data_IF_955507972651
#
_entry.id   IF_955507972651
#
_cell.length_a   1.000
_cell.length_b   1.000
_cell.length_c   1.000
_cell.angle_alpha   90.00
_cell.angle_beta   90.00
_cell.angle_gamma   90.00
#
_symmetry.space_group_name_H-M   'P 1'
#
loop_
_entity.id
_entity.type
_entity.pdbx_description
1 polymer ?
#
# COMPACT_ATOMS: atom_id res chain seq x y z
N UNK A 1 38.69 -10.57 67.50
CA UNK A 1 37.58 -11.93 67.07
C UNK A 1 36.56 -11.88 66.58
N UNK A 2 36.85 -12.38 65.11
CA UNK A 2 36.26 -13.69 64.73
C UNK A 2 34.73 -13.61 64.36
N UNK A 3 34.25 -13.59 63.37
CA UNK A 3 33.88 -14.55 61.90
C UNK A 3 33.78 -13.87 60.57
N UNK A 4 34.91 -14.09 59.61
CA UNK A 4 35.20 -14.63 58.28
C UNK A 4 34.25 -15.28 57.75
N UNK A 5 32.99 -14.73 56.80
CA UNK A 5 32.18 -15.96 56.16
C UNK A 5 31.63 -15.24 54.60
N UNK A 6 31.74 -15.72 53.72
CA UNK A 6 31.62 -16.35 52.34
C UNK A 6 30.67 -15.12 51.56
N UNK A 7 31.59 -14.52 50.63
CA UNK A 7 31.55 -14.57 49.32
C UNK A 7 30.86 -15.79 48.64
N UNK A 8 29.79 -15.22 47.29
CA UNK A 8 29.83 -16.63 46.82
C UNK A 8 28.18 -16.88 46.46
N UNK A 9 27.70 -16.78 45.18
CA UNK A 9 26.23 -17.13 44.84
C UNK A 9 25.16 -15.38 44.83
N UNK A 10 25.10 -14.71 43.56
CA UNK A 10 24.19 -14.32 42.91
C UNK A 10 24.61 -14.59 41.91
N UNK A 11 25.67 -15.51 41.02
CA UNK A 11 25.34 -15.32 39.71
C UNK A 11 23.90 -16.47 38.81
N UNK A 12 23.20 -15.55 38.99
CA UNK A 12 21.77 -16.21 38.44
C UNK A 12 22.16 -15.78 36.91
N UNK A 13 22.13 -16.99 35.94
CA UNK A 13 23.18 -16.82 34.42
C UNK A 13 21.21 -16.80 34.45
N UNK A 14 20.94 -15.40 33.88
CA UNK A 14 20.25 -14.88 32.47
C UNK A 14 20.73 -15.93 31.36
N UNK A 15 20.45 -17.36 30.67
CA UNK A 15 20.80 -17.87 29.68
C UNK A 15 19.87 -17.06 28.46
N UNK A 16 20.80 -15.99 28.45
CA UNK A 16 19.94 -15.19 27.61
C UNK A 16 21.48 -16.27 25.54
N UNK A 17 20.25 -16.30 24.78
CA UNK A 17 20.93 -17.00 23.82
C UNK A 17 22.11 -16.30 22.96
N UNK A 18 22.78 -16.63 22.75
CA UNK A 18 24.63 -16.17 22.43
C UNK A 18 23.56 -14.96 20.93
N UNK A 19 24.67 -13.97 20.74
CA UNK A 19 24.32 -12.68 20.25
C UNK A 19 24.53 -12.47 19.09
N UNK A 20 25.47 -13.83 18.61
CA UNK A 20 25.83 -13.57 16.84
C UNK A 20 24.97 -14.13 15.64
N UNK A 21 24.14 -13.25 15.53
CA UNK A 21 23.36 -13.81 14.15
C UNK A 21 23.84 -12.98 13.35
N UNK A 22 24.38 -13.38 12.11
CA UNK A 22 25.03 -12.31 10.84
C UNK A 22 23.74 -11.31 10.36
N UNK A 23 23.08 -10.43 10.56
CA UNK A 23 22.47 -9.42 9.63
C UNK A 23 21.68 -9.15 11.05
N UNK A 24 22.03 -8.91 12.42
CA UNK A 24 21.20 -8.12 13.30
C UNK A 24 21.31 -6.39 13.33
N UNK A 25 19.95 -6.03 13.57
CA UNK A 25 20.11 -4.45 14.20
C UNK A 25 19.95 -4.62 15.40
N UNK A 26 20.79 -3.70 16.39
CA UNK A 26 20.41 -3.34 17.77
C UNK A 26 20.10 -1.89 17.96
N UNK A 27 18.33 -1.52 18.43
CA UNK A 27 18.29 -0.46 18.97
C UNK A 27 18.14 0.17 20.22
N UNK A 28 18.73 0.77 20.56
CA UNK A 28 18.97 1.31 21.93
C UNK A 28 17.73 2.47 22.21
N UNK A 29 17.03 2.59 22.90
CA UNK A 29 15.87 3.28 22.88
C UNK A 29 16.63 4.15 24.39
N UNK A 30 17.08 5.20 24.38
CA UNK A 30 17.93 6.49 25.15
C UNK A 30 16.35 7.34 25.72
N UNK A 31 15.36 7.59 24.94
CA UNK A 31 14.59 8.82 25.20
C UNK A 31 13.71 8.61 26.43
N UNK A 32 13.67 7.60 27.09
CA UNK A 32 13.14 7.18 28.34
C UNK A 32 13.78 7.06 29.65
N UNK A 33 15.25 7.48 29.63
CA UNK A 33 16.31 7.23 30.72
C UNK A 33 17.10 6.30 30.82
N UNK A 34 17.48 5.71 29.58
CA UNK A 34 19.09 5.19 30.02
C UNK A 34 20.02 5.98 29.59
N UNK A 35 20.75 5.81 30.63
CA UNK A 35 21.99 6.52 30.44
C UNK A 35 23.24 5.30 29.72
N UNK A 36 24.10 5.75 28.87
CA UNK A 36 24.65 4.86 27.99
C UNK A 36 25.44 3.69 29.32
N UNK A 37 25.89 4.56 30.51
CA UNK A 37 26.92 3.77 31.41
C UNK A 37 26.10 2.65 32.13
N UNK A 38 24.45 2.44 32.37
CA UNK A 38 24.07 1.29 32.84
C UNK A 38 23.99 0.35 31.13
N UNK A 39 23.94 0.51 30.17
CA UNK A 39 23.70 -0.28 29.24
C UNK A 39 24.84 -1.29 28.48
N UNK A 40 26.00 -0.06 29.13
CA UNK A 40 27.50 -0.19 28.08
C UNK A 40 28.41 -1.25 28.51
N UNK A 41 28.02 -2.10 29.68
CA UNK A 41 29.14 -3.37 30.29
C UNK A 41 28.84 -4.73 28.96
N UNK A 42 27.42 -4.72 28.47
CA UNK A 42 27.77 -5.87 27.38
C UNK A 42 27.34 -6.70 26.24
N UNK A 43 27.68 -4.82 25.13
CA UNK A 43 27.21 -4.94 23.91
C UNK A 43 28.41 -4.90 23.33
N UNK A 44 29.29 -4.20 23.58
CA UNK A 44 30.81 -3.56 22.86
C UNK A 44 31.65 -5.04 22.04
N UNK A 45 31.68 -6.50 22.70
CA UNK A 45 32.30 -7.43 22.15
C UNK A 45 32.03 -7.99 20.50
N UNK A 46 30.93 -7.62 20.15
CA UNK A 46 30.40 -8.20 18.65
C UNK A 46 30.49 -7.06 17.67
N UNK A 47 31.73 -7.10 16.66
CA UNK A 47 32.31 -6.50 15.85
C UNK A 47 31.29 -6.62 14.38
N UNK A 48 30.53 -7.04 14.34
CA UNK A 48 28.83 -7.11 13.68
C UNK A 48 27.94 -6.58 13.40
N UNK A 49 27.70 -6.08 14.89
CA UNK A 49 26.20 -5.78 14.77
C UNK A 49 26.08 -4.22 13.98
N UNK A 50 25.51 -3.57 13.93
CA UNK A 50 24.32 -2.40 13.22
C UNK A 50 23.84 -1.69 14.58
N UNK A 51 24.48 -0.86 14.92
CA UNK A 51 23.92 -0.40 16.31
C UNK A 51 23.33 1.51 15.95
N UNK A 52 22.07 1.47 16.48
CA UNK A 52 21.05 2.60 16.30
C UNK A 52 21.04 3.05 17.65
N UNK A 53 20.62 3.86 18.01
CA UNK A 53 20.99 5.13 19.09
C UNK A 53 19.60 6.18 19.19
N UNK A 54 18.33 5.27 19.61
CA UNK A 54 17.22 6.63 19.20
C UNK A 54 17.35 7.78 20.50
N UNK A 55 17.89 8.74 20.25
CA UNK A 55 17.85 9.83 21.11
C UNK A 55 16.50 10.85 21.35
N UNK A 56 16.64 10.82 22.63
CA UNK A 56 14.96 11.96 22.97
C UNK A 56 15.72 13.09 23.19
N UNK A 57 14.78 14.45 23.51
CA UNK A 57 15.37 15.59 23.46
C UNK A 57 16.21 16.07 24.84
N UNK A 58 16.12 15.14 25.62
CA UNK A 58 17.18 15.27 26.81
C UNK A 58 18.66 15.24 26.23
N UNK A 59 19.00 14.68 25.17
CA UNK A 59 20.25 13.95 24.35
C UNK A 59 20.86 15.15 23.70
N UNK A 60 20.20 16.15 23.61
CA UNK A 60 20.84 17.02 22.34
C UNK A 60 22.56 17.50 23.19
N UNK A 61 22.70 17.89 24.22
CA UNK A 61 23.74 18.38 24.99
C UNK A 61 24.39 17.71 25.54
N UNK A 62 25.00 16.03 25.41
CA UNK A 62 26.07 15.43 26.06
C UNK A 62 27.07 15.23 25.02
N UNK A 63 28.50 15.54 25.15
CA UNK A 63 29.76 15.26 24.41
C UNK A 63 29.73 13.99 23.85
N UNK A 64 30.33 13.45 22.46
CA UNK A 64 31.30 12.84 21.99
C UNK A 64 32.00 11.65 22.83
N UNK A 65 31.59 11.76 24.30
CA UNK A 65 33.01 10.27 24.79
C UNK A 65 32.88 8.67 24.44
N UNK A 66 31.50 8.43 23.85
CA UNK A 66 30.70 7.13 23.91
C UNK A 66 31.32 6.79 22.59
N UNK A 67 30.99 7.82 21.67
CA UNK A 67 30.89 7.57 20.10
C UNK A 67 32.17 6.73 18.90
N UNK A 68 33.10 6.99 20.00
CA UNK A 68 34.71 6.78 19.25
C UNK A 68 35.31 5.53 18.95
N UNK A 69 34.10 4.53 19.23
CA UNK A 69 34.83 2.94 19.18
C UNK A 69 34.24 2.15 18.07
N UNK A 70 33.28 2.56 17.61
CA UNK A 70 32.46 1.28 16.16
C UNK A 70 32.29 2.05 14.99
N UNK A 71 32.99 1.43 14.26
CA UNK A 71 32.33 1.93 12.57
C UNK A 71 30.89 2.13 12.07
N UNK A 72 30.14 1.19 13.01
CA UNK A 72 28.93 0.78 12.91
C UNK A 72 28.00 1.16 13.75
N UNK A 73 28.30 2.36 14.46
CA UNK A 73 26.79 2.90 15.22
C UNK A 73 26.21 4.07 14.67
N UNK A 74 25.24 4.37 14.29
CA UNK A 74 23.89 5.43 13.58
C UNK A 74 23.13 6.10 14.86
N UNK A 75 23.18 7.43 14.84
CA UNK A 75 22.25 8.24 15.61
C UNK A 75 21.52 8.68 15.32
N UNK A 76 19.80 8.14 15.66
CA UNK A 76 18.84 8.27 15.46
C UNK A 76 18.29 10.07 16.02
N UNK A 77 18.66 11.45 15.59
CA UNK A 77 18.38 12.33 16.68
C UNK A 77 17.56 13.42 16.05
N UNK A 78 16.78 13.03 14.80
CA UNK A 78 15.68 13.50 14.13
C UNK A 78 14.85 14.39 15.04
N UNK A 79 13.81 15.83 14.41
CA UNK A 79 12.73 15.87 15.39
C UNK A 79 11.96 15.45 15.85
N UNK A 80 11.21 14.45 15.49
CA UNK A 80 10.49 13.51 16.42
C UNK A 80 10.78 12.35 16.50
N UNK A 81 9.98 11.33 17.34
CA UNK A 81 10.32 10.13 17.74
C UNK A 81 10.29 9.23 16.31
N UNK A 82 8.81 9.76 15.27
CA UNK A 82 8.67 9.18 14.11
C UNK A 82 9.60 9.06 12.83
N UNK A 83 10.28 10.26 12.85
CA UNK A 83 11.66 9.87 11.57
C UNK A 83 12.32 9.67 12.30
N UNK A 84 12.69 9.52 13.43
CA UNK A 84 14.30 8.72 13.88
C UNK A 84 14.15 7.18 13.04
N UNK A 85 12.56 6.71 13.48
CA UNK A 85 12.17 5.54 13.57
C UNK A 85 11.97 5.18 11.49
N UNK A 86 11.65 5.96 10.93
CA UNK A 86 11.37 6.17 9.67
C UNK A 86 12.66 5.88 9.53
N UNK A 87 13.84 6.73 9.71
CA UNK A 87 15.09 6.58 9.01
C UNK A 87 16.12 5.32 9.42
N UNK A 88 15.72 4.90 10.78
CA UNK A 88 15.98 3.68 10.73
C UNK A 88 15.67 2.51 9.92
N UNK A 89 14.41 2.81 9.59
CA UNK A 89 13.53 1.24 8.38
C UNK A 89 14.13 1.75 7.25
N UNK A 90 14.28 2.99 6.72
CA UNK A 90 15.18 3.02 5.86
C UNK A 90 16.85 2.51 5.51
N UNK A 91 17.83 2.58 6.22
CA UNK A 91 18.88 2.17 6.99
C UNK A 91 18.57 0.90 7.27
N UNK A 92 17.75 0.31 8.07
CA UNK A 92 17.96 -1.95 8.05
C UNK A 92 17.38 -2.02 6.65
N UNK A 93 16.66 -1.13 5.56
CA UNK A 93 15.94 -1.92 4.64
C UNK A 93 17.56 -1.68 3.25
N UNK A 94 18.28 -0.57 3.28
CA UNK A 94 19.39 -0.14 2.47
C UNK A 94 20.46 -1.33 3.00
N UNK A 95 20.67 -2.32 4.37
CA UNK A 95 21.44 -3.19 4.90
C UNK A 95 21.07 -4.32 4.52
N UNK A 96 19.61 -4.61 4.00
CA UNK A 96 19.29 -5.61 3.79
C UNK A 96 18.85 -6.25 5.56
N UNK A 97 18.95 -6.05 6.60
CA UNK A 97 18.35 -5.85 7.69
C UNK A 97 16.73 -6.68 7.77
N UNK A 98 16.54 -7.39 8.91
CA UNK A 98 14.94 -7.86 9.31
C UNK A 98 14.65 -8.04 10.78
N UNK A 99 15.92 -8.60 11.54
CA UNK A 99 15.93 -8.66 12.75
C UNK A 99 16.05 -7.05 13.56
N UNK A 100 15.22 -7.01 14.50
CA UNK A 100 15.99 -5.51 15.41
C UNK A 100 15.78 -6.12 16.87
N UNK A 101 16.83 -5.99 17.14
CA UNK A 101 16.81 -6.61 18.83
C UNK A 101 16.71 -4.80 19.55
N UNK A 102 15.99 -4.95 20.18
CA UNK A 102 15.36 -3.49 21.01
C UNK A 102 15.38 -3.75 22.30
N UNK A 103 16.46 -2.71 22.86
CA UNK A 103 16.75 -2.78 24.61
C UNK A 103 15.84 -1.11 24.67
N UNK A 104 14.48 -1.18 25.89
CA UNK A 104 14.01 -0.29 26.06
C UNK A 104 13.36 -0.33 27.99
N UNK A 105 12.94 0.64 28.35
CA UNK A 105 11.66 0.66 29.37
C UNK A 105 10.46 -0.17 29.08
N UNK A 106 9.70 -0.40 30.00
CA UNK A 106 8.28 -1.02 29.80
C UNK A 106 7.80 0.47 29.03
N UNK A 107 7.60 1.34 29.51
CA UNK A 107 6.90 2.35 28.88
C UNK A 107 7.65 2.50 27.43
N UNK A 108 8.95 2.57 26.69
CA UNK A 108 9.34 2.60 25.97
C UNK A 108 8.70 1.43 24.71
N UNK A 109 8.60 0.47 25.09
CA UNK A 109 7.91 -0.72 24.48
C UNK A 109 7.24 -0.54 24.01
N UNK A 110 5.89 -0.49 25.22
CA UNK A 110 4.37 0.14 24.87
C UNK A 110 3.95 1.02 23.20
N UNK A 111 5.10 2.53 23.59
CA UNK A 111 4.92 3.28 22.49
C UNK A 111 5.70 2.88 21.29
N UNK A 112 6.95 2.18 21.86
CA UNK A 112 7.71 1.58 20.02
C UNK A 112 6.53 0.58 19.32
N UNK A 113 5.88 -0.01 20.03
CA UNK A 113 4.87 -0.94 19.60
C UNK A 113 3.74 -0.59 18.78
N UNK A 114 3.54 0.85 18.79
CA UNK A 114 2.27 1.24 17.77
C UNK A 114 3.48 1.80 17.00
N UNK A 115 4.53 2.38 17.19
CA UNK A 115 5.37 2.67 15.88
C UNK A 115 5.61 1.36 14.63
N UNK A 116 6.17 -0.01 15.34
CA UNK A 116 6.21 -0.50 15.18
C UNK A 116 4.91 -1.15 13.77
N UNK A 117 3.76 -0.90 14.49
CA UNK A 117 3.10 -1.89 13.68
C UNK A 117 2.58 -0.74 12.67
N UNK A 118 2.94 0.76 12.51
CA UNK A 118 2.51 1.44 11.74
C UNK A 118 3.66 2.18 10.12
N UNK A 119 5.13 1.69 10.83
CA UNK A 119 5.95 1.75 10.21
C UNK A 119 6.87 0.94 9.54
N UNK A 120 6.48 -0.93 9.84
CA UNK A 120 7.04 -2.35 10.10
C UNK A 120 5.69 -3.04 9.65
N UNK A 121 6.72 -3.86 8.86
CA UNK A 121 5.73 -5.39 8.96
C UNK A 121 6.31 -6.73 9.01
N UNK A 122 5.61 -7.50 9.12
CA UNK A 122 5.89 -8.91 9.42
C UNK A 122 7.43 -9.71 8.96
N UNK A 123 8.09 -8.59 7.46
CA UNK A 123 9.41 -8.92 7.51
C UNK A 123 10.17 -8.81 8.44
N UNK A 124 10.27 -7.89 9.39
CA UNK A 124 10.84 -7.22 10.34
C UNK A 124 10.50 -7.93 11.71
N UNK A 125 11.49 -8.66 12.38
CA UNK A 125 11.22 -9.10 13.58
C UNK A 125 12.09 -8.79 14.45
N UNK A 126 11.02 -8.03 15.61
CA UNK A 126 11.46 -7.18 16.76
C UNK A 126 11.28 -7.91 17.94
N UNK A 127 13.01 -8.07 18.49
CA UNK A 127 12.97 -9.04 19.80
C UNK A 127 13.25 -7.91 21.28
N UNK A 128 12.19 -7.70 22.04
CA UNK A 128 11.91 -6.33 22.63
C UNK A 128 12.85 -7.32 24.28
N UNK A 129 14.11 -6.51 24.29
CA UNK A 129 14.71 -6.67 25.73
C UNK A 129 14.33 -6.04 26.73
N UNK A 130 13.07 -5.79 27.83
CA UNK A 130 12.64 -4.36 28.50
C UNK A 130 13.49 -4.83 29.92
N UNK A 131 14.09 -3.75 30.03
CA UNK A 131 14.72 -3.92 31.65
C UNK A 131 14.30 -2.71 32.10
N UNK A 132 13.47 -3.68 33.27
CA UNK A 132 12.96 -2.57 34.64
C UNK A 132 14.15 -1.51 35.23
N UNK A 133 13.73 -0.18 34.85
CA UNK A 133 14.43 1.25 35.38
C UNK A 133 14.05 0.92 36.78
N UNK A 134 14.86 1.02 37.77
CA UNK A 134 14.04 1.17 39.25
C UNK A 134 14.08 2.93 39.21
N UNK A 135 12.75 3.18 39.53
CA UNK A 135 11.56 3.80 39.56
C UNK A 135 11.60 4.96 40.28
N UNK A 136 12.95 4.75 41.46
CA UNK A 136 13.32 6.00 42.09
C UNK A 136 14.52 7.07 41.72
N UNK A 137 13.90 8.27 41.98
CA UNK A 137 13.70 9.46 41.16
C UNK A 137 13.48 9.89 39.89
N UNK A 138 12.25 10.18 39.41
CA UNK A 138 11.89 10.73 38.40
C UNK A 138 10.44 11.48 39.15
N UNK A 139 10.11 12.71 39.24
CA UNK A 139 8.86 13.42 39.81
C UNK A 139 7.68 13.19 38.44
N UNK A 140 6.76 12.34 38.47
CA UNK A 140 5.16 12.59 37.45
C UNK A 140 5.63 13.91 36.71
N UNK A 141 5.56 14.12 34.93
CA UNK A 141 4.85 14.75 34.25
C UNK A 141 3.63 14.72 34.41
N UNK A 142 3.35 15.93 34.57
CA UNK A 142 1.73 16.13 35.07
C UNK A 142 1.10 15.44 33.11
N UNK A 143 0.45 14.72 33.45
CA UNK A 143 -0.41 14.03 32.45
C UNK A 143 -1.46 15.55 31.93
N UNK A 144 -1.19 16.37 30.66
CA UNK A 144 -1.80 17.17 29.88
C UNK A 144 -2.92 15.87 30.00
N UNK A 145 -4.67 16.91 29.89
CA UNK A 145 -5.90 16.27 29.83
C UNK A 145 -5.78 16.20 28.10
N UNK A 146 -5.23 15.78 27.75
CA UNK A 146 -5.48 15.04 26.01
C UNK A 146 -6.75 13.76 26.04
N UNK A 147 -7.65 13.84 25.41
CA UNK A 147 -8.51 13.20 25.44
C UNK A 147 -8.56 11.84 24.69
N UNK A 148 -7.10 11.50 24.16
CA UNK A 148 -6.83 10.95 22.85
C UNK A 148 -5.73 9.62 23.98
N UNK A 149 -6.03 8.89 23.36
CA UNK A 149 -5.23 7.05 23.48
C UNK A 149 -3.88 7.46 22.82
N UNK A 150 -2.17 7.21 23.61
CA UNK A 150 -1.13 7.28 23.40
C UNK A 150 -1.28 6.72 21.90
N UNK A 151 -1.72 5.75 21.60
CA UNK A 151 -1.89 5.26 20.11
C UNK A 151 -2.13 6.17 19.36
N UNK A 152 -4.12 6.56 19.48
CA UNK A 152 -4.15 7.88 18.77
C UNK A 152 -3.11 9.06 18.63
N UNK A 153 -2.72 9.45 19.45
CA UNK A 153 -0.92 10.81 19.19
C UNK A 153 -0.01 10.20 18.21
N UNK A 154 0.17 8.82 18.44
CA UNK A 154 1.45 8.28 17.62
C UNK A 154 0.85 8.46 15.84
N UNK A 155 -0.46 7.56 15.69
CA UNK A 155 -0.95 7.72 14.54
C UNK A 155 -1.19 8.62 14.05
N UNK A 156 -1.47 10.26 14.51
CA UNK A 156 -1.78 11.36 14.22
C UNK A 156 -0.23 11.81 14.02
N UNK A 157 0.70 11.65 14.78
CA UNK A 157 1.82 12.00 14.45
C UNK A 157 2.86 11.01 12.78
N UNK A 158 2.57 9.80 12.84
CA UNK A 158 2.93 9.68 11.35
C UNK A 158 2.43 9.99 10.28
N UNK A 159 1.06 10.00 10.56
CA UNK A 159 0.46 10.80 9.63
C UNK A 159 0.63 11.95 9.52
N UNK A 160 1.07 13.17 10.23
CA UNK A 160 1.30 14.15 9.83
C UNK A 160 3.22 13.95 9.56
N UNK A 161 4.33 13.70 9.70
CA UNK A 161 5.07 13.03 9.10
C UNK A 161 4.99 12.79 7.63
N UNK A 162 4.52 11.83 6.96
CA UNK A 162 4.45 11.20 6.06
C UNK A 162 3.19 11.94 5.29
N UNK A 163 2.43 13.14 5.60
CA UNK A 163 2.19 13.95 4.88
C UNK A 163 2.81 15.24 4.20
N UNK A 164 4.07 15.27 4.98
CA UNK A 164 5.08 16.41 4.47
C UNK A 164 6.54 16.19 3.83
N UNK A 165 6.49 14.50 3.48
CA UNK A 165 7.29 14.42 2.58
C UNK A 165 6.73 14.75 1.12
N UNK A 166 7.86 14.61 0.61
CA UNK A 166 7.84 14.96 -1.01
C UNK A 166 7.37 14.10 -2.02
N UNK A 167 6.83 14.28 -2.83
CA UNK A 167 6.15 13.11 -3.92
C UNK A 167 7.83 12.78 -4.91
N UNK A 168 7.80 11.35 -5.01
CA UNK A 168 8.76 10.69 -5.57
C UNK A 168 8.20 10.71 -6.71
N UNK A 169 9.29 10.72 -7.84
CA UNK A 169 8.77 10.46 -9.33
C UNK A 169 8.23 11.59 -9.66
N UNK A 170 7.93 12.57 -9.50
CA UNK A 170 7.35 13.66 -9.94
C UNK A 170 5.54 13.87 -9.18
N UNK A 171 4.40 14.59 -10.07
CA UNK A 171 3.43 14.71 -9.12
C UNK A 171 2.51 13.31 -9.54
N UNK A 172 1.54 12.89 -8.87
CA UNK A 172 0.12 12.29 -8.75
C UNK A 172 -0.05 12.28 -10.09
N UNK A 173 -0.42 10.81 -11.01
CA UNK A 173 -0.75 10.80 -12.31
C UNK A 173 -1.69 9.86 -12.68
N UNK A 174 -2.74 10.62 -12.87
CA UNK A 174 -4.32 9.35 -12.78
C UNK A 174 -4.41 9.47 -14.34
N UNK A 175 -4.61 8.19 -15.15
CA UNK A 175 -5.32 8.64 -16.56
C UNK A 175 -6.70 8.27 -16.49
N UNK A 176 -7.55 8.94 -17.01
CA UNK A 176 -8.87 9.01 -17.66
C UNK A 176 -9.38 8.53 -18.73
N UNK A 177 -10.11 7.18 -18.94
CA UNK A 177 -11.21 7.34 -20.17
C UNK A 177 -12.16 8.58 -20.52
N UNK A 178 -12.14 8.47 -21.65
CA UNK A 178 -13.52 9.70 -22.55
C UNK A 178 -14.95 9.08 -22.52
N UNK A 179 -14.67 7.41 -22.20
CA UNK A 179 -16.44 7.02 -22.08
C UNK A 179 -16.86 7.28 -21.29
N UNK A 180 -16.31 7.42 -19.69
CA UNK A 180 -16.74 7.33 -18.33
C UNK A 180 -17.76 8.64 -18.86
N UNK A 181 -18.86 8.79 -18.04
CA UNK A 181 -19.55 10.57 -18.13
C UNK A 181 -19.34 11.10 -16.67
N UNK A 182 -19.30 12.37 -16.83
CA UNK A 182 -18.57 13.04 -15.91
C UNK A 182 -19.62 13.05 -14.62
N UNK A 183 -20.79 11.98 -14.46
CA UNK A 183 -21.61 12.09 -13.32
C UNK A 183 -21.07 10.62 -12.59
N UNK A 184 -20.03 10.48 -12.89
CA UNK A 184 -18.99 9.64 -12.23
C UNK A 184 -17.66 10.54 -12.01
N UNK A 185 -16.97 9.51 -11.15
CA UNK A 185 -15.33 10.18 -11.06
C UNK A 185 -14.61 9.01 -11.38
N UNK A 186 -13.52 9.00 -11.93
CA UNK A 186 -12.62 7.73 -12.23
C UNK A 186 -11.26 7.85 -12.22
N UNK A 187 -10.26 6.65 -12.50
CA UNK A 187 -8.91 6.82 -13.15
C UNK A 187 -8.37 6.04 -13.16
N UNK A 188 -7.66 5.79 -13.51
CA UNK A 188 -6.52 4.36 -13.41
C UNK A 188 -5.16 5.04 -12.87
N UNK A 189 -4.30 5.06 -11.58
CA UNK A 189 -3.61 5.53 -10.95
C UNK A 189 -1.86 5.04 -11.82
N UNK A 190 -1.05 5.52 -11.92
CA UNK A 190 0.13 5.50 -12.17
C UNK A 190 0.77 5.45 -10.64
N UNK A 191 2.35 4.95 -11.28
CA UNK A 191 3.58 4.74 -9.82
C UNK A 191 4.07 6.40 -9.62
N UNK A 192 3.73 7.07 -10.01
CA UNK A 192 4.48 8.28 -9.68
C UNK A 192 3.87 9.44 -8.57
N UNK A 193 4.49 10.27 -7.40
CA UNK A 193 3.60 11.08 -6.19
C UNK A 193 3.38 10.31 -5.53
N UNK A 194 3.77 9.10 -5.19
CA UNK A 194 3.97 8.97 -3.57
C UNK A 194 5.35 8.60 -2.86
N UNK A 195 5.20 8.13 -1.73
CA UNK A 195 6.23 8.34 -0.42
C UNK A 195 6.80 6.93 -0.52
N UNK A 196 6.50 5.59 -1.17
CA UNK A 196 6.97 4.53 -0.42
C UNK A 196 8.49 4.52 -1.66
N UNK A 197 9.97 4.41 -1.01
CA UNK A 197 11.09 4.39 -1.14
C UNK A 197 11.69 3.20 -1.67
N UNK A 198 11.32 2.15 -1.28
CA UNK A 198 11.79 0.91 -1.74
C UNK A 198 11.74 0.85 -3.54
N UNK A 199 12.45 0.53 -4.01
CA UNK A 199 12.72 0.57 -5.39
C UNK A 199 11.43 -0.26 -6.12
N UNK A 200 11.26 -1.15 -5.82
CA UNK A 200 10.63 -1.72 -6.43
C UNK A 200 8.59 -1.49 -5.92
N UNK A 201 8.99 -0.69 -5.09
CA UNK A 201 7.59 -0.24 -4.72
C UNK A 201 7.20 1.05 -5.04
N UNK A 202 8.60 1.92 -5.45
CA UNK A 202 8.45 3.15 -5.91
C UNK A 202 7.63 3.58 -6.52
N UNK A 203 6.45 5.05 -6.66
CA UNK A 203 6.99 5.27 -5.22
C UNK A 203 5.13 5.76 -4.89
N UNK A 204 3.91 5.49 -6.17
CA UNK A 204 2.88 5.57 -5.36
C UNK A 204 2.17 4.26 -5.16
N UNK A 205 2.60 3.08 -4.44
CA UNK A 205 2.26 2.22 -4.23
C UNK A 205 0.91 2.42 -3.25
N UNK A 206 0.02 1.12 -3.85
CA UNK A 206 -1.42 1.47 -3.14
C UNK A 206 -2.00 0.39 -2.57
N UNK A 207 -1.18 -0.77 -2.02
CA UNK A 207 -1.19 -2.02 -1.74
C UNK A 207 -0.36 -2.40 -0.86
N UNK A 208 -0.66 -2.95 0.23
CA UNK A 208 0.07 -3.39 1.41
C UNK A 208 0.25 -5.00 1.90
N UNK A 209 1.04 -5.37 2.04
CA UNK A 209 1.05 -6.62 2.56
C UNK A 209 1.95 -7.08 3.37
N UNK A 210 1.80 -8.01 4.76
CA UNK A 210 2.65 -7.96 5.97
C UNK A 210 3.68 -8.53 5.38
N UNK A 211 3.81 -9.42 4.05
CA UNK A 211 5.28 -10.04 3.48
C UNK A 211 5.97 -9.35 2.30
N UNK A 212 5.71 -7.82 1.82
CA UNK A 212 6.57 -6.89 1.48
C UNK A 212 6.61 -6.10 2.84
N UNK A 213 7.52 -5.18 2.19
CA UNK A 213 8.85 -3.82 3.16
C UNK A 213 7.57 -2.75 3.16
N UNK A 214 6.96 -2.60 2.94
CA UNK A 214 6.21 -0.91 2.56
C UNK A 214 5.56 -1.15 3.39
N UNK A 215 4.90 -0.08 4.38
CA UNK A 215 4.30 -0.51 5.49
C UNK A 215 3.20 0.12 5.78
N UNK A 216 2.19 0.27 6.09
CA UNK A 216 0.56 0.44 6.39
C UNK A 216 0.52 1.67 6.06
N UNK A 217 1.12 2.62 6.72
CA UNK A 217 1.46 4.04 7.11
C UNK A 217 1.50 4.67 6.06
N UNK A 218 2.56 4.26 5.16
CA UNK A 218 3.23 4.68 4.04
C UNK A 218 2.54 4.64 2.97
N UNK A 219 1.69 3.33 2.66
CA UNK A 219 0.88 2.98 1.76
C UNK A 219 -1.13 3.59 1.77
N UNK A 220 -0.62 4.28 3.34
CA UNK A 220 -2.31 4.64 4.03
C UNK A 220 -1.82 6.11 3.30
N UNK A 221 -0.65 7.00 3.06
CA UNK A 221 -0.18 8.27 2.56
C UNK A 221 -0.59 8.22 1.48
N UNK A 222 -0.13 7.13 0.46
CA UNK A 222 -0.19 7.04 -1.05
C UNK A 222 -1.34 6.97 -1.45
N UNK A 223 -2.61 6.53 -0.91
CA UNK A 223 -4.25 6.33 -0.92
C UNK A 223 -4.48 8.16 -1.05
N UNK A 224 -4.13 8.74 0.32
CA UNK A 224 -5.05 9.19 0.79
C UNK A 224 -4.37 10.87 -0.44
N UNK A 225 -2.92 10.74 -0.86
CA UNK A 225 -2.62 11.35 -2.08
C UNK A 225 -3.23 11.16 -3.08
N UNK A 226 -3.75 10.33 -3.46
CA UNK A 226 -4.45 9.55 -4.80
C UNK A 226 -5.71 10.33 -4.40
N UNK A 227 -6.12 10.05 -3.28
CA UNK A 227 -7.78 10.36 -3.42
C UNK A 227 -8.08 12.24 -2.97
N UNK A 228 -7.08 12.91 -2.69
CA UNK A 228 -6.90 14.34 -2.75
C UNK A 228 -6.96 14.46 -4.29
N UNK A 229 -6.10 13.92 -5.12
CA UNK A 229 -5.46 14.17 -6.32
C UNK A 229 -6.51 14.27 -7.32
N UNK A 230 -7.43 13.06 -7.31
CA UNK A 230 -9.13 12.62 -7.86
C UNK A 230 -9.79 13.20 -7.29
N UNK A 231 -9.69 13.52 -6.44
CA UNK A 231 -11.21 14.45 -5.65
C UNK A 231 -12.64 13.35 -5.00
N UNK A 232 -11.73 12.64 -4.34
CA UNK A 232 -12.92 11.38 -3.80
C UNK A 232 -12.29 11.25 -2.45
N UNK A 233 -11.57 12.36 -1.64
CA UNK A 233 -11.31 12.24 -0.69
C UNK A 233 -12.67 12.94 0.21
N UNK A 234 -13.06 12.84 1.74
CA UNK A 234 -12.45 11.68 2.11
C UNK A 234 -13.25 10.33 2.07
N UNK A 235 -14.10 9.98 1.03
CA UNK A 235 -14.77 8.77 0.63
C UNK A 235 -14.17 7.70 0.95
N UNK A 236 -14.55 6.68 1.32
CA UNK A 236 -13.46 5.11 1.78
C UNK A 236 -13.45 4.28 0.46
N UNK A 237 -12.70 3.97 0.34
CA UNK A 237 -12.37 2.89 -0.76
C UNK A 237 -12.08 1.62 -0.20
N UNK A 238 -12.92 1.02 -1.34
CA UNK A 238 -13.28 0.09 -1.14
C UNK A 238 -12.82 -1.01 -2.68
N UNK A 239 -11.89 -1.87 -2.13
CA UNK A 239 -10.70 -2.59 -2.98
C UNK A 239 -11.13 -3.92 -3.08
N UNK A 240 -11.07 -4.43 -4.08
CA UNK A 240 -11.28 -6.02 -4.66
C UNK A 240 -10.31 -6.92 -3.72
N UNK A 241 -11.02 -7.75 -2.91
CA UNK A 241 -10.18 -8.87 -2.37
C UNK A 241 -9.78 -10.38 -3.18
N UNK A 242 -8.64 -9.66 -4.05
CA UNK A 242 -8.53 -10.53 -5.47
C UNK A 242 -8.08 -12.13 -5.03
N UNK A 243 -9.20 -13.05 -5.06
CA UNK A 243 -8.46 -14.56 -4.97
C UNK A 243 -8.40 -14.98 -6.99
N UNK A 244 -8.30 -14.33 -7.77
CA UNK A 244 -7.91 -14.65 -9.43
C UNK A 244 -9.06 -15.48 -10.09
N UNK A 245 -10.17 -15.35 -9.33
CA UNK A 245 -11.28 -16.30 -10.24
C UNK A 245 -12.25 -15.21 -10.71
N UNK A 246 -13.30 -15.03 -10.43
CA UNK A 246 -14.34 -14.64 -11.16
C UNK A 246 -15.79 -13.91 -10.11
N UNK A 247 -15.46 -14.34 -9.17
CA UNK A 247 -16.51 -13.90 -7.71
C UNK A 247 -16.85 -12.23 -7.97
N UNK A 248 -17.97 -12.22 -7.57
CA UNK A 248 -18.92 -10.68 -7.77
C UNK A 248 -19.32 -10.32 -6.39
N UNK A 249 -19.06 -9.35 -5.45
CA UNK A 249 -19.38 -8.84 -4.44
C UNK A 249 -20.51 -7.83 -5.12
N UNK A 250 -21.80 -7.68 -4.33
CA UNK A 250 -22.85 -6.59 -4.41
C UNK A 250 -22.66 -5.60 -3.13
N UNK A 251 -22.28 -4.70 -2.85
CA UNK A 251 -22.32 -3.85 -2.05
C UNK A 251 -23.40 -3.60 -1.47
N UNK A 252 -23.81 -4.07 -0.15
CA UNK A 252 -24.82 -3.86 0.50
C UNK A 252 -25.41 -5.71 1.02
N UNK A 253 -24.72 -6.50 0.64
CA UNK A 253 -24.86 -7.79 0.54
C UNK A 253 -23.82 -8.23 1.37
N UNK A 254 -23.84 -9.65 2.28
CA UNK A 254 -22.64 -10.17 3.18
C UNK A 254 -21.05 -10.40 2.15
N UNK A 255 -20.42 -9.42 3.24
CA UNK A 255 -19.25 -9.66 1.88
C UNK A 255 -18.27 -10.63 1.96
N UNK A 256 -18.13 -11.42 1.11
CA UNK A 256 -17.20 -12.61 1.31
C UNK A 256 -15.85 -12.09 1.35
N UNK A 257 -15.09 -13.47 1.82
CA UNK A 257 -13.81 -13.56 2.24
C UNK A 257 -12.83 -13.00 1.18
N UNK A 258 -12.78 -13.48 -0.29
CA UNK A 258 -12.65 -12.89 -1.39
C UNK A 258 -13.52 -12.72 -2.61
N UNK A 259 -13.03 -11.62 -3.71
CA UNK A 259 -14.09 -11.54 -4.77
C UNK A 259 -12.89 -10.47 -5.76
N UNK A 260 -13.11 -10.95 -7.18
CA UNK A 260 -12.20 -10.24 -8.04
C UNK A 260 -13.21 -9.07 -8.65
N UNK A 261 -14.36 -9.05 -8.52
CA UNK A 261 -15.22 -7.94 -9.05
C UNK A 261 -15.95 -7.05 -7.69
N UNK A 262 -16.41 -5.84 -8.13
CA UNK A 262 -17.24 -5.95 -7.14
C UNK A 262 -17.86 -4.43 -7.99
N UNK A 263 -19.55 -4.21 -7.32
CA UNK A 263 -20.57 -3.61 -7.73
C UNK A 263 -21.83 -2.99 -7.19
N UNK A 264 -21.93 -1.76 -7.31
CA UNK A 264 -22.34 -0.69 -6.82
C UNK A 264 -24.01 0.51 -7.52
N UNK A 265 -24.97 0.43 -6.65
CA UNK A 265 -25.78 2.02 -7.08
C UNK A 265 -25.77 2.76 -5.85
N UNK A 266 -24.38 2.61 -4.82
CA UNK A 266 -24.55 3.31 -3.76
C UNK A 266 -23.31 4.38 -4.11
N UNK A 267 -23.95 6.05 -3.49
CA UNK A 267 -23.06 7.08 -3.82
C UNK A 267 -22.19 7.24 -2.37
N UNK A 268 -20.84 7.46 -2.27
CA UNK A 268 -20.49 8.15 -0.77
C UNK A 268 -19.01 6.90 -0.84
N UNK A 269 -18.95 6.25 -1.57
CA UNK A 269 -18.17 5.07 -1.45
C UNK A 269 -17.24 5.54 -3.35
N UNK A 270 -15.74 4.31 -3.21
CA UNK A 270 -14.87 4.54 -4.25
C UNK A 270 -14.47 3.17 -4.27
N UNK A 271 -15.07 2.59 -5.26
CA UNK A 271 -14.88 0.76 -5.85
C UNK A 271 -13.36 0.85 -6.63
N UNK A 272 -12.52 0.27 -6.29
CA UNK A 272 -11.34 -0.46 -6.79
C UNK A 272 -10.62 -1.44 -7.04
N UNK A 273 -10.00 -2.01 -8.29
CA UNK A 273 -9.52 -3.23 -8.58
C UNK A 273 -8.19 -2.59 -8.85
N UNK A 274 -7.08 -3.34 -7.99
CA UNK A 274 -5.84 -3.74 -8.51
C UNK A 274 -5.13 -3.84 -9.52
N UNK A 275 -4.14 -3.78 -9.91
CA UNK A 275 -3.25 -3.73 -11.32
C UNK A 275 -2.00 -3.61 -11.54
N UNK A 276 -1.12 -4.41 -11.54
CA UNK A 276 0.07 -4.49 -11.83
C UNK A 276 0.53 -5.79 -12.79
N UNK A 277 0.20 -5.62 -13.79
CA UNK A 277 -0.12 -6.48 -15.56
C UNK A 277 -1.57 -7.12 -15.50
N UNK A 278 -2.26 -7.60 -14.35
CA UNK A 278 -3.86 -7.45 -14.49
C UNK A 278 -4.13 -6.40 -14.87
N UNK A 279 -5.83 -6.78 -15.42
CA UNK A 279 -5.99 -5.56 -15.64
C UNK A 279 -7.45 -5.29 -14.80
N UNK A 280 -7.37 -3.82 -14.55
CA UNK A 280 -8.41 -3.09 -13.76
C UNK A 280 -8.94 -2.99 -14.60
N UNK A 281 -10.76 -3.18 -14.97
CA UNK A 281 -11.73 -2.80 -15.87
C UNK A 281 -12.42 -2.71 -15.16
N UNK A 282 -13.31 -0.47 -15.30
CA UNK A 282 -14.03 -0.51 -14.42
C UNK A 282 -15.39 -0.36 -15.69
N UNK A 283 -16.31 -0.50 -14.70
CA UNK A 283 -17.86 -0.54 -15.59
C UNK A 283 -18.80 0.71 -15.56
N UNK A 284 -19.51 1.11 -16.35
CA UNK A 284 -20.89 2.61 -15.20
C UNK A 284 -21.79 1.84 -16.22
N UNK A 285 -22.68 1.96 -16.12
CA UNK A 285 -24.01 2.70 -16.26
C UNK A 285 -25.05 3.92 -16.07
N UNK A 286 -24.69 4.85 -16.87
CA UNK A 286 -25.35 6.42 -16.79
C UNK A 286 -26.78 6.21 -17.00
N UNK A 287 -27.38 5.22 -17.26
CA UNK A 287 -28.85 5.44 -17.24
C UNK A 287 -29.10 5.25 -15.71
N UNK A 288 -28.80 3.85 -15.23
CA UNK A 288 -29.02 2.98 -14.25
C UNK A 288 -28.37 3.68 -12.73
N UNK A 289 -27.24 4.49 -13.39
CA UNK A 289 -26.14 4.58 -12.40
C UNK A 289 -25.48 3.90 -11.33
N UNK A 290 -24.97 2.98 -11.98
CA UNK A 290 -24.89 1.74 -11.35
C UNK A 290 -23.30 1.83 -12.00
N UNK A 291 -22.19 1.41 -11.22
CA UNK A 291 -20.98 1.12 -11.26
C UNK A 291 -20.38 -0.08 -10.38
N UNK A 292 -19.35 -0.66 -11.54
CA UNK A 292 -18.66 -1.50 -10.92
C UNK A 292 -17.17 -1.77 -11.17
N UNK A 293 -16.59 -2.58 -10.43
CA UNK A 293 -14.23 -2.74 -10.63
C UNK A 293 -14.27 -4.02 -10.62
N UNK A 294 -13.44 -4.20 -11.62
CA UNK A 294 -13.19 -5.83 -11.63
C UNK A 294 -11.33 -5.85 -11.62
N UNK A 295 -10.94 -6.93 -11.30
CA UNK A 295 -9.67 -7.55 -11.25
C UNK A 295 -9.80 -8.60 -12.60
N UNK A 296 -8.70 -8.15 -13.76
CA UNK A 296 -9.00 -10.06 -14.42
C UNK A 296 -7.53 -9.60 -14.77
N UNK A 297 -7.30 -11.24 -14.24
CA UNK A 297 -6.03 -11.54 -14.48
C UNK A 297 -6.35 -12.53 -15.43
N UNK A 298 -5.17 -13.24 -16.26
CA UNK A 298 -4.85 -14.37 -16.98
C UNK A 298 -6.65 -15.66 -16.78
N UNK A 299 -6.26 -16.47 -15.34
CA UNK A 299 -7.31 -16.80 -15.07
C UNK A 299 -8.56 -16.51 -14.59
N UNK A 300 -8.76 -15.18 -14.08
CA UNK A 300 -10.23 -14.39 -13.74
C UNK A 300 -10.87 -14.34 -15.34
N UNK A 301 -9.57 -14.14 -16.39
CA UNK A 301 -10.23 -13.85 -18.05
C UNK A 301 -10.78 -14.69 -18.55
N UNK A 302 -10.38 -16.00 -18.42
CA UNK A 302 -10.89 -17.50 -19.04
C UNK A 302 -12.32 -17.69 -17.90
N UNK A 303 -12.25 -17.45 -16.87
CA UNK A 303 -13.57 -17.38 -15.98
C UNK A 303 -14.82 -16.55 -16.51
N UNK A 304 -14.02 -15.56 -16.92
CA UNK A 304 -15.18 -14.69 -17.43
C UNK A 304 -15.84 -13.26 -16.39
N UNK A 305 -14.65 -12.97 -15.75
CA UNK A 305 -14.57 -12.07 -14.71
C UNK A 305 -15.54 -10.72 -14.80
N UNK A 306 -15.04 -10.34 -16.22
CA UNK A 306 -15.75 -9.08 -16.94
C UNK A 306 -17.38 -9.35 -17.35
N UNK A 307 -17.56 -10.62 -17.71
CA UNK A 307 -19.11 -10.67 -17.93
C UNK A 307 -19.90 -10.87 -16.55
N UNK A 308 -18.70 -11.32 -15.29
CA UNK A 308 -19.56 -11.89 -14.67
C UNK A 308 -20.14 -10.49 -13.60
N UNK A 309 -19.25 -9.37 -13.89
CA UNK A 309 -19.74 -8.42 -13.63
C UNK A 309 -20.52 -7.39 -14.17
N UNK A 310 -20.63 -7.82 -15.76
CA UNK A 310 -21.96 -7.09 -16.29
C UNK A 310 -22.93 -8.05 -16.07
N UNK A 311 -22.99 -8.95 -15.58
CA UNK A 311 -24.19 -9.79 -15.24
C UNK A 311 -24.40 -9.73 -14.00
N UNK A 312 -23.77 -9.25 -13.10
CA UNK A 312 -23.98 -8.95 -11.51
C UNK A 312 -24.92 -7.21 -11.89
N UNK A 313 -24.01 -6.62 -12.73
CA UNK A 313 -24.85 -5.02 -12.65
C UNK A 313 -26.61 -5.42 -13.30
N UNK A 314 -26.66 -6.38 -14.44
CA UNK A 314 -27.90 -6.34 -15.10
C UNK A 314 -28.70 -6.77 -13.83
N UNK A 315 -28.72 -8.30 -13.09
CA UNK A 315 -29.69 -8.95 -12.66
C UNK A 315 -29.46 -8.40 -11.35
N UNK A 316 -28.95 -6.94 -10.79
CA UNK A 316 -28.95 -6.50 -9.22
C UNK A 316 -29.29 -5.56 -9.55
N UNK A 317 -29.05 -4.70 -10.41
CA UNK A 317 -29.92 -3.29 -11.16
C UNK A 317 -30.57 -3.39 -11.69
N UNK A 318 -31.05 -3.96 -12.61
CA UNK A 318 -31.74 -4.15 -13.89
C UNK A 318 -31.06 -3.25 -14.85
N UNK A 319 -29.51 -3.20 -15.03
CA UNK A 319 -28.93 -2.41 -16.03
C UNK A 319 -29.07 -3.38 -17.08
N UNK A 320 -28.51 -2.57 -18.73
CA UNK A 320 -28.80 -3.52 -20.02
C UNK A 320 -27.00 -3.20 -20.50
N UNK A 321 -26.67 -4.48 -20.47
CA UNK A 321 -25.48 -4.74 -21.45
C UNK A 321 -25.01 -3.49 -22.49
N UNK A 322 -25.76 -3.51 -23.15
CA UNK A 322 -26.56 -1.76 -23.41
C UNK A 322 -25.37 -0.63 -23.31
N UNK A 323 -26.03 -0.12 -22.11
CA UNK A 323 -26.15 0.84 -21.39
C UNK A 323 -24.49 1.07 -20.45
N UNK A 324 -23.46 -0.52 -20.50
CA UNK A 324 -22.93 -0.61 -19.87
C UNK A 324 -21.72 0.39 -20.70
N UNK A 325 -20.57 1.25 -20.15
CA UNK A 325 -19.50 1.51 -20.48
C UNK A 325 -18.58 1.25 -19.37
N UNK A 326 -16.97 0.05 -20.39
CA UNK A 326 -16.21 -0.29 -20.10
C UNK A 326 -14.99 0.64 -20.21
N UNK A 327 -13.94 0.83 -19.15
CA UNK A 327 -12.98 0.81 -19.09
C UNK A 327 -12.21 -0.02 -18.70
N UNK A 328 -11.03 -0.47 -19.94
CA UNK A 328 -9.56 -1.26 -19.61
C UNK A 328 -8.69 -0.25 -19.37
N UNK A 329 -8.12 -0.44 -17.58
CA UNK A 329 -6.97 0.16 -17.29
C UNK A 329 -5.63 -0.10 -17.92
N UNK A 330 -4.89 0.38 -17.48
CA UNK A 330 -3.17 -0.34 -17.37
C UNK A 330 -3.03 -1.35 -17.20
N UNK A 331 -2.51 -2.42 -18.03
CA UNK A 331 -1.95 -3.90 -17.88
C UNK A 331 -1.32 -4.34 -18.90
N UNK A 332 -0.71 -5.46 -18.62
CA UNK A 332 0.40 -6.10 -19.49
C UNK A 332 0.25 -6.42 -21.30
N UNK A 333 0.57 -5.97 -22.12
CA UNK A 333 0.45 -5.94 -23.53
C UNK A 333 1.01 -7.61 -23.61
N UNK A 334 -0.13 -8.05 -25.23
CA UNK A 334 0.27 -9.21 -25.68
C UNK A 334 2.09 -9.66 -26.64
N UNK A 335 2.38 -8.28 -26.56
CA UNK A 335 4.07 -7.60 -26.27
C UNK A 335 4.94 -8.10 -25.36
N UNK A 336 4.44 -8.14 -24.20
CA UNK A 336 5.33 -8.73 -23.24
C UNK A 336 4.61 -10.32 -22.14
N UNK A 337 3.02 -10.58 -22.27
CA UNK A 337 2.69 -11.51 -21.41
C UNK A 337 2.59 -12.58 -22.11
N UNK A 338 3.33 -13.73 -21.77
CA UNK A 338 3.27 -15.26 -22.36
C UNK A 338 3.13 -16.25 -20.76
N UNK A 339 2.61 -17.33 -21.77
CA UNK A 339 1.70 -18.39 -21.14
C UNK A 339 2.78 -19.67 -21.61
N UNK A 340 2.81 -20.80 -20.64
CA UNK A 340 2.82 -22.24 -20.93
C UNK A 340 1.68 -22.19 -22.33
N UNK A 341 2.55 -23.43 -23.13
CA UNK A 341 1.74 -23.76 -24.39
C UNK A 341 -0.03 -23.97 -24.29
N UNK A 342 0.17 -25.08 -23.10
CA UNK A 342 -1.28 -25.36 -23.24
C UNK A 342 -2.50 -24.65 -22.28
N UNK A 343 -1.71 -23.71 -21.66
CA UNK A 343 -2.85 -22.56 -21.15
C UNK A 343 -3.34 -21.36 -22.51
N UNK A 344 -2.04 -21.17 -22.95
CA UNK A 344 -2.53 -19.81 -23.86
C UNK A 344 -3.11 -20.32 -24.92
N UNK A 345 -3.50 -22.22 -25.33
CA UNK A 345 -4.16 -22.27 -26.18
C UNK A 345 -5.68 -22.33 -25.98
N UNK A 346 -5.85 -22.43 -24.47
CA UNK A 346 -7.45 -21.73 -24.01
C UNK A 346 -8.05 -20.41 -24.53
N UNK A 347 -7.18 -19.43 -24.75
CA UNK A 347 -7.70 -18.12 -25.18
C UNK A 347 -8.00 -18.62 -26.50
N UNK A 348 -7.39 -19.20 -27.18
CA UNK A 348 -8.34 -19.38 -28.89
C UNK A 348 -9.65 -19.88 -28.76
N UNK A 349 -9.98 -20.10 -28.00
CA UNK A 349 -11.59 -20.91 -27.82
C UNK A 349 -12.51 -19.75 -27.75
N UNK A 350 -11.61 -18.67 -26.44
CA UNK A 350 -12.22 -17.15 -27.08
C UNK A 350 -12.53 -16.50 -28.52
N UNK A 351 -11.53 -16.39 -29.03
CA UNK A 351 -10.67 -15.34 -30.12
C UNK A 351 -9.19 -16.23 -31.13
N UNK A 352 -9.02 -16.38 -32.15
CA UNK A 352 -7.84 -16.66 -32.20
C UNK A 352 -6.66 -16.13 -32.21
N UNK A 353 -7.21 -14.95 -32.47
CA UNK A 353 -5.71 -14.24 -32.19
C UNK A 353 -5.81 -13.72 -31.38
N UNK A 354 -6.26 -14.12 -29.92
CA UNK A 354 -5.20 -14.01 -28.77
C UNK A 354 -4.36 -14.55 -28.45
N UNK A 355 -4.10 -15.40 -29.37
CA UNK A 355 -2.38 -15.92 -29.75
C UNK A 355 -2.16 -16.17 -30.62
N UNK A 356 -1.12 -15.27 -30.71
CA UNK A 356 -0.63 -15.06 -32.56
C UNK A 356 0.33 -15.80 -32.59
N UNK A 357 1.42 -16.15 -32.11
CA UNK A 357 2.21 -17.84 -31.87
C UNK A 357 1.81 -18.56 -31.41
N UNK A 358 0.99 -19.58 -31.46
CA UNK A 358 0.29 -20.61 -31.53
C UNK A 358 1.10 -21.74 -30.93
N UNK A 359 2.17 -22.02 -31.98
CA UNK A 359 2.85 -23.27 -32.14
C UNK A 359 4.47 -22.65 -31.27
N UNK A 360 4.60 -21.58 -30.90
CA UNK A 360 5.60 -21.25 -29.75
C UNK A 360 5.48 -22.44 -28.62
N UNK A 361 6.61 -22.41 -28.51
CA UNK A 361 6.35 -22.95 -26.82
C UNK A 361 5.92 -22.63 -25.54
N UNK A 362 6.09 -21.04 -25.51
CA UNK A 362 5.98 -19.96 -24.77
C UNK A 362 5.34 -19.09 -25.27
N UNK A 363 3.79 -19.13 -25.82
CA UNK A 363 3.17 -18.46 -26.82
C UNK A 363 2.63 -17.08 -26.39
N UNK A 364 2.34 -16.11 -26.92
CA UNK A 364 1.99 -14.77 -26.29
C UNK A 364 0.69 -14.58 -26.30
N UNK A 365 -0.10 -14.06 -24.73
CA UNK A 365 -1.29 -13.93 -25.11
C UNK A 365 -2.01 -12.35 -24.96
N UNK A 366 -3.04 -12.41 -25.85
CA UNK A 366 -3.73 -11.04 -25.68
C UNK A 366 -4.97 -11.18 -24.89
N UNK A 367 -4.60 -11.06 -23.36
CA UNK A 367 -5.63 -11.20 -22.62
C UNK A 367 -6.41 -9.93 -22.59
N UNK A 368 -6.08 -8.51 -23.49
CA UNK A 368 -7.39 -7.34 -23.24
C UNK A 368 -8.29 -8.00 -24.32
N UNK A 369 -7.43 -8.38 -25.73
CA UNK A 369 -8.21 -8.26 -26.97
C UNK A 369 -9.36 -9.51 -26.62
N UNK A 370 -9.28 -10.85 -25.40
CA UNK A 370 -9.89 -11.68 -25.39
C UNK A 370 -11.16 -11.05 -24.10
N UNK A 371 -11.19 -10.07 -23.07
CA UNK A 371 -11.82 -9.62 -21.87
C UNK A 371 -12.73 -8.53 -23.28
N UNK A 372 -12.31 -8.08 -24.31
CA UNK A 372 -12.78 -6.90 -25.14
C UNK A 372 -13.90 -8.32 -26.13
N UNK A 373 -13.64 -8.86 -26.39
CA UNK A 373 -14.50 -10.17 -27.38
C UNK A 373 -15.04 -10.99 -26.16
N UNK A 374 -15.52 -11.38 -25.32
CA UNK A 374 -16.22 -11.87 -24.27
C UNK A 374 -17.52 -10.66 -23.51
N UNK A 375 -16.91 -9.18 -23.80
CA UNK A 375 -17.45 -8.40 -23.79
C UNK A 375 -18.65 -7.82 -24.77
N UNK A 376 -17.89 -7.93 -25.91
CA UNK A 376 -18.85 -7.73 -27.07
C UNK A 376 -19.79 -9.04 -27.46
N UNK A 377 -19.31 -10.22 -26.97
CA UNK A 377 -20.82 -11.40 -26.96
C UNK A 377 -21.33 -11.21 -26.22
N UNK A 378 -21.03 -10.79 -24.86
CA UNK A 378 -21.99 -10.40 -23.82
C UNK A 378 -23.13 -9.18 -24.27
N UNK A 379 -23.21 -8.78 -24.88
CA UNK A 379 -23.91 -7.30 -25.85
C UNK A 379 -23.47 -6.64 -25.16
N UNK A 380 -22.24 -5.65 -24.52
CA UNK A 380 -21.74 -4.47 -24.18
C UNK A 380 -21.20 -3.57 -26.18
N UNK A 381 -21.50 -2.47 -26.30
CA UNK A 381 -21.58 -2.26 -28.00
C UNK A 381 -19.86 -1.99 -27.66
N UNK A 382 -19.43 -2.50 -28.95
CA UNK A 382 -17.84 -2.42 -29.00
C UNK A 382 -17.25 -0.44 -29.18
N UNK A 383 -18.20 0.34 -29.57
CA UNK A 383 -18.03 1.91 -29.38
C UNK A 383 -18.11 2.03 -27.85
N UNK A 384 -18.75 1.28 -26.57
CA UNK A 384 -18.65 1.68 -24.94
C UNK A 384 -17.80 0.80 -24.97
N UNK A 385 -16.25 0.39 -25.33
CA UNK A 385 -15.23 -0.30 -24.62
C UNK A 385 -13.89 0.58 -25.15
N UNK A 386 -13.40 1.51 -23.88
CA UNK A 386 -12.36 1.91 -23.96
C UNK A 386 -11.35 1.27 -23.60
N UNK A 387 -10.16 0.55 -24.93
CA UNK A 387 -9.51 -0.35 -24.81
C UNK A 387 -8.15 0.25 -25.23
N UNK A 388 -7.12 -0.36 -25.68
CA UNK A 388 -6.01 -0.59 -26.87
C UNK A 388 -5.93 -0.56 -28.09
N UNK A 389 -7.33 -0.75 -28.85
CA UNK A 389 -7.90 -0.36 -29.95
C UNK A 389 -8.59 0.71 -30.30
N UNK A 390 -8.90 1.44 -29.01
CA UNK A 390 -9.35 2.80 -29.49
C UNK A 390 -8.37 3.84 -29.70
N UNK A 391 -7.54 3.84 -30.83
CA UNK A 391 -6.73 4.97 -30.92
C UNK A 391 -6.94 6.34 -31.26
N UNK A 392 -8.32 6.47 -31.35
CA UNK A 392 -8.72 8.47 -31.51
C UNK A 392 -8.93 8.95 -30.44
N UNK A 393 -8.55 8.10 -29.45
CA UNK A 393 -8.49 8.96 -27.52
C UNK A 393 -7.15 9.02 -27.09
N UNK A 394 -6.80 9.58 -26.16
CA UNK A 394 -6.04 9.17 -25.28
C UNK A 394 -5.87 7.77 -24.68
N UNK A 395 -4.74 6.94 -25.28
CA UNK A 395 -4.51 5.62 -24.20
C UNK A 395 -4.50 5.55 -22.80
N UNK A 396 -5.86 4.87 -22.28
CA UNK A 396 -5.92 4.39 -21.12
C UNK A 396 -5.61 2.99 -20.60
N UNK A 397 -4.70 2.20 -21.68
CA UNK A 397 -4.32 0.96 -21.39
C UNK A 397 -2.99 0.64 -22.05
N UNK A 398 -1.63 1.68 -21.73
CA UNK A 398 -0.48 1.23 -22.45
C UNK A 398 -0.02 -0.17 -21.49
N UNK A 399 0.63 -0.59 -22.05
CA UNK A 399 1.37 -2.25 -21.41
C UNK A 399 2.49 -1.38 -20.02
N UNK A 400 2.36 -1.94 -19.21
CA UNK A 400 2.76 -1.63 -17.84
C UNK A 400 4.03 -2.46 -18.04
N UNK A 401 4.54 -3.39 -18.36
CA UNK A 401 5.53 -3.96 -18.62
C UNK A 401 7.03 -2.72 -19.71
N UNK A 402 6.35 -2.47 -20.55
CA UNK A 402 7.10 -2.11 -21.27
C UNK A 402 7.22 -0.06 -20.64
N UNK A 403 6.52 0.45 -19.85
CA UNK A 403 6.14 1.36 -19.09
C UNK A 403 6.99 1.80 -17.62
N UNK A 404 8.12 1.32 -17.57
CA UNK A 404 8.59 1.26 -15.87
C UNK A 404 8.35 2.63 -15.42
N UNK A 405 8.72 3.78 -16.16
CA UNK A 405 8.29 4.76 -15.30
C UNK A 405 6.99 5.19 -14.70
N UNK A 406 5.93 4.76 -15.47
CA UNK A 406 4.52 4.95 -15.67
C UNK A 406 3.59 3.96 -14.33
N UNK A 407 4.07 2.29 -14.89
CA UNK A 407 3.90 1.31 -13.94
C UNK A 407 4.53 0.27 -13.07
N UNK A 408 3.77 -0.17 -11.88
CA UNK A 408 4.67 -1.22 -11.59
C UNK A 408 3.74 -2.40 -12.67
N UNK A 409 5.08 -3.51 -12.55
CA UNK A 409 4.89 -5.05 -13.67
C UNK A 409 5.19 -6.27 -12.59
N UNK A 410 4.31 -7.28 -12.60
CA UNK A 410 5.00 -8.55 -11.91
C UNK A 410 5.66 -9.04 -12.73
N UNK A 411 5.59 -8.99 -14.25
CA UNK A 411 5.98 -9.59 -15.23
C UNK A 411 7.76 -9.16 -15.86
N UNK A 412 7.50 -7.81 -15.57
CA UNK A 412 9.19 -7.14 -15.58
C UNK A 412 9.78 -7.36 -13.88
N UNK A 413 9.25 -7.15 -12.98
CA UNK A 413 9.86 -6.69 -11.59
C UNK A 413 9.77 -8.09 -10.44
N UNK A 414 9.11 -9.33 -10.92
CA UNK A 414 8.99 -10.56 -10.35
C UNK A 414 8.04 -9.88 -8.92
N UNK A 415 8.42 -10.95 -7.93
CA UNK A 415 7.68 -11.23 -6.84
C UNK A 415 7.59 -10.09 -6.02
N UNK A 416 8.23 -9.03 -5.95
CA UNK A 416 8.28 -7.77 -5.30
C UNK A 416 8.10 -6.47 -6.29
N UNK A 417 6.75 -5.88 -6.24
CA UNK A 417 6.50 -5.33 -7.20
C UNK A 417 5.24 -4.16 -6.62
N UNK A 418 5.35 -3.08 -6.60
CA UNK A 418 4.37 -2.12 -6.62
C UNK A 418 2.69 -2.28 -6.54
N UNK A 419 2.18 -1.52 -7.02
CA UNK A 419 0.35 -1.64 -7.40
C UNK A 419 -0.51 -0.72 -7.43
N UNK A 420 -0.70 -0.79 -9.01
CA UNK A 420 -1.54 0.54 -8.91
C UNK A 420 -3.00 -0.07 -8.63
N UNK A 421 -4.12 1.21 -9.35
CA UNK A 421 -5.07 0.78 -9.12
C UNK A 421 -6.22 1.63 -10.01
N UNK A 422 -7.57 0.67 -10.47
CA UNK A 422 -8.29 1.32 -11.10
C UNK A 422 -9.18 1.84 -10.12
N UNK A 423 -10.22 2.75 -10.08
CA UNK A 423 -11.02 2.74 -9.75
C UNK A 423 -12.02 4.28 -9.90
N UNK A 424 -13.21 4.31 -9.33
CA UNK A 424 -14.55 4.76 -9.89
C UNK A 424 -15.59 5.30 -8.35
N UNK A 425 -16.33 6.34 -8.76
CA UNK A 425 -17.30 6.39 -7.79
C UNK A 425 -18.71 7.12 -8.41
N UNK A 426 -19.90 7.28 -7.95
CA UNK A 426 -20.71 8.47 -8.11
C UNK A 426 -20.47 9.32 -7.49
N UNK A 427 -20.70 10.23 -8.75
CA UNK A 427 -20.29 12.03 -7.94
C UNK A 427 -21.67 12.75 -7.51
N UNK A 428 -21.32 13.20 -6.13
CA UNK A 428 -22.76 14.22 -6.05
C UNK A 428 -23.42 14.64 -7.20
N UNK A 429 -24.84 15.06 -7.33
CA UNK A 429 -25.19 15.89 -8.33
C UNK A 429 -24.87 17.38 -7.87
N UNK A 430 -24.50 18.14 -8.28
CA UNK A 430 -24.22 19.25 -8.97
C UNK A 430 -25.53 20.22 -8.53
N UNK A 431 -26.05 20.56 -6.97
CA UNK A 431 -26.73 21.40 -6.74
C UNK A 431 -26.61 22.97 -7.52
N UNK A 432 -27.62 22.67 -8.42
CA UNK A 432 -27.82 24.10 -9.37
C UNK A 432 -28.34 24.91 -8.21
N UNK A 433 -27.51 25.67 -7.57
CA UNK A 433 -27.77 27.33 -6.52
C UNK A 433 -28.51 28.04 -7.97
N UNK A 434 -29.52 27.92 -8.49
CA UNK A 434 -30.47 28.61 -9.07
C UNK A 434 -30.28 30.05 -8.63
N UNK A 435 -29.72 31.16 -8.69
CA UNK A 435 -29.82 32.34 -8.51
C UNK A 435 -31.71 33.11 -8.59
N UNK A 436 -32.34 33.42 -7.73
CA UNK A 436 -33.82 33.71 -8.34
C UNK A 436 -33.72 34.82 -9.00
N UNK A 437 -33.95 35.15 -10.00
CA UNK A 437 -33.97 35.95 -10.74
C UNK A 437 -35.16 37.01 -9.96
N UNK A 438 -34.33 38.31 -9.44
CA UNK A 438 -35.12 38.99 -8.91
C UNK A 438 -36.36 39.75 -9.99
N UNK A 439 -37.27 40.43 -9.43
CA UNK A 439 -38.42 40.80 -9.82
C UNK A 439 -38.00 42.36 -10.74
N UNK A 440 -37.87 42.00 -12.09
CA UNK A 440 -37.89 43.17 -12.68
C UNK A 440 -38.90 44.41 -12.18
N UNK A 441 -37.98 45.55 -11.48
CA UNK A 441 -38.73 46.52 -11.04
C UNK A 441 -38.71 47.74 -12.03
N UNK A 442 -39.95 47.90 -12.62
CA UNK A 442 -40.31 48.93 -13.89
C UNK A 442 -40.87 50.14 -12.89
N UNK A 443 -39.96 50.99 -13.63
CA UNK A 443 -39.87 52.56 -13.67
C UNK A 443 -39.70 52.95 -14.73
#
# INVERSE_FOLDING_TARGET
>A
MHVLFCLSNVTEQLSLTPISAPGMALLLDLRLGCSPEHTGAFLLKDTDLQVFLLCGDRFRDTPDTFLTSSRQTHVLDCRSTTESLYQLKQTVDRLELSVIRVLTSPQGRAELSHYQRLLFTDVYKFDYAVTPLDTTMCPSGTGSAHKDTPGQRIEAEVSAFLQQLPGLHGDVRVLKSTLIPGCFGHGFSTRTGGVSYIPTLSSMNLFCSSRRRDPVAVVTENRRRLAVHAGFHPLPLRMVKVNHASDVWVLGKSEPESYDALVTDQRGVVLAAPGADCMSILFSDPVKKVIGAAHAGWKGTLMGVAMATVNAMVMEFGSRASDIRVAVGPSVGVCCFTLDREQALEFRQIHTDCVPDPKSAKPHVDIRLANRVLLQKGGVLPERIHDNLVMEQPSVTPCTSCHPEDFFSHVRDGLNFGTQVGFLWIKEAEVQTGTPEGPHGSM
#
